data_IF_195480340953
#
_entry.id   IF_195480340953
#
_cell.length_a   1.000
_cell.length_b   1.000
_cell.length_c   1.000
_cell.angle_alpha   90.00
_cell.angle_beta   90.00
_cell.angle_gamma   90.00
#
_symmetry.space_group_name_H-M   'P 1'
#
loop_
_entity.id
_entity.type
_entity.pdbx_description
1 polymer ?
#
# COMPACT_ATOMS: atom_id res chain seq x y z
N UNK A 1 -20.20 -2.71 -2.64
CA UNK A 1 -19.11 -3.24 -3.08
C UNK A 1 -18.39 -4.04 -3.31
N UNK A 2 -17.67 -4.29 -4.11
CA UNK A 2 -16.36 -4.64 -4.61
C UNK A 2 -15.54 -3.93 -4.50
N UNK A 3 -14.82 -4.27 -3.87
CA UNK A 3 -13.58 -3.30 -4.08
C UNK A 3 -12.46 -4.03 -4.00
N UNK A 4 -12.68 -5.67 -4.63
CA UNK A 4 -11.41 -6.03 -4.94
C UNK A 4 -11.55 -6.25 -6.32
N UNK A 5 -11.88 -5.88 -6.99
CA UNK A 5 -11.95 -6.10 -8.54
C UNK A 5 -10.43 -5.27 -9.45
N UNK A 6 -9.76 -5.25 -8.79
CA UNK A 6 -8.40 -4.58 -9.18
C UNK A 6 -6.96 -5.24 -8.34
N UNK A 7 -7.60 -6.42 -8.11
CA UNK A 7 -6.49 -6.78 -7.06
C UNK A 7 -6.40 -8.25 -7.61
N UNK A 8 -4.82 -8.44 -7.52
CA UNK A 8 -4.60 -10.32 -8.59
C UNK A 8 -3.71 -10.61 -7.53
N UNK A 9 -3.42 -11.81 -7.14
CA UNK A 9 -2.46 -12.81 -6.59
C UNK A 9 -1.70 -12.87 -7.23
N UNK A 10 0.08 -12.62 -7.31
CA UNK A 10 0.81 -13.17 -7.52
C UNK A 10 1.90 -14.14 -6.56
N UNK A 11 1.96 -15.44 -6.95
CA UNK A 11 3.24 -16.11 -5.85
C UNK A 11 2.25 -15.82 -4.46
N UNK A 12 0.99 -16.25 -4.31
CA UNK A 12 0.19 -15.61 -2.85
C UNK A 12 0.16 -14.33 -2.63
N UNK A 13 1.05 -13.35 -2.88
CA UNK A 13 0.46 -11.84 -2.67
C UNK A 13 0.12 -11.28 -3.00
N UNK A 14 -0.93 -10.73 -3.03
CA UNK A 14 -1.95 -9.46 -3.51
C UNK A 14 -1.35 -8.08 -4.12
N UNK A 15 -1.60 -7.65 -5.31
CA UNK A 15 -1.07 -6.77 -6.25
C UNK A 15 -2.29 -5.96 -6.10
N UNK A 16 -2.23 -4.28 -6.49
CA UNK A 16 -3.49 -3.67 -7.15
C UNK A 16 -3.12 -3.57 -8.56
N UNK A 17 -3.55 -3.32 -9.49
CA UNK A 17 -4.08 -2.87 -10.81
C UNK A 17 -4.14 -1.98 -10.72
N UNK A 18 -4.15 -0.92 -11.52
CA UNK A 18 -3.97 0.44 -11.95
C UNK A 18 -3.32 0.51 -13.98
N UNK A 19 -4.79 1.27 -14.33
CA UNK A 19 -4.39 1.10 -15.83
C UNK A 19 -3.47 2.87 -15.84
N UNK A 20 -2.53 3.28 -16.48
CA UNK A 20 -1.67 4.33 -16.49
C UNK A 20 -1.98 5.42 -18.03
N UNK A 21 -3.26 5.92 -18.36
CA UNK A 21 -3.36 6.28 -19.40
C UNK A 21 -1.75 7.12 -19.96
N UNK A 22 -1.06 7.63 -19.23
CA UNK A 22 0.23 8.36 -20.10
C UNK A 22 0.76 7.63 -20.54
N UNK A 23 1.38 6.40 -19.67
CA UNK A 23 1.87 5.65 -20.30
C UNK A 23 1.65 4.57 -20.89
N UNK A 24 0.31 4.17 -21.34
CA UNK A 24 -0.52 2.96 -21.91
C UNK A 24 -0.20 2.19 -21.64
N UNK A 25 -0.29 1.80 -20.05
CA UNK A 25 0.17 0.40 -19.55
C UNK A 25 -0.58 -0.02 -18.25
N UNK A 26 -0.26 -1.18 -18.04
CA UNK A 26 -0.88 -1.52 -16.52
C UNK A 26 0.45 -1.67 -15.35
N UNK A 27 -0.07 -0.75 -14.44
CA UNK A 27 0.89 -1.03 -13.05
C UNK A 27 0.37 -1.77 -12.10
N UNK A 28 1.33 -2.73 -11.78
CA UNK A 28 0.70 -3.46 -10.57
C UNK A 28 1.94 -2.99 -9.33
N UNK A 29 1.26 -3.13 -7.99
CA UNK A 29 1.44 -2.87 -7.06
C UNK A 29 1.48 -3.84 -5.73
N UNK A 30 2.47 -4.47 -5.45
CA UNK A 30 2.65 -5.26 -4.11
C UNK A 30 1.94 -4.39 -3.05
N UNK A 31 1.09 -5.24 -2.48
CA UNK A 31 0.65 -4.53 -0.88
C UNK A 31 0.87 -4.69 0.38
N UNK A 32 1.12 -6.26 0.25
CA UNK A 32 1.85 -6.65 1.55
C UNK A 32 2.91 -6.66 1.62
N UNK A 33 4.33 -5.80 1.06
CA UNK A 33 5.58 -5.86 0.87
C UNK A 33 6.08 -4.91 1.87
N UNK A 34 7.36 -4.98 2.83
CA UNK A 34 8.04 -4.07 4.12
C UNK A 34 8.52 -3.00 2.83
N UNK A 35 8.07 -2.38 2.24
CA UNK A 35 8.43 -1.44 1.70
C UNK A 35 7.99 -0.81 -0.07
N UNK A 36 8.19 -0.36 -1.35
CA UNK A 36 7.38 -0.53 -2.35
C UNK A 36 8.02 -1.36 -3.44
N UNK A 37 7.17 -2.26 -4.24
CA UNK A 37 7.83 -3.21 -5.23
C UNK A 37 6.46 -3.11 -6.33
N UNK A 38 6.98 -2.59 -7.40
CA UNK A 38 5.81 -2.50 -8.43
C UNK A 38 6.38 -3.16 -9.67
N UNK A 39 5.35 -3.24 -11.23
CA UNK A 39 6.19 -3.82 -11.72
C UNK A 39 4.81 -3.33 -12.72
N UNK A 40 5.48 -3.12 -14.10
CA UNK A 40 4.75 -2.70 -14.83
C UNK A 40 3.92 -3.28 -16.51
N UNK A 41 3.47 -3.73 -17.28
CA UNK A 41 3.18 -4.31 -18.79
C UNK A 41 2.35 -4.14 -19.21
N UNK A 42 2.38 -3.70 -20.82
CA UNK A 42 1.36 -3.63 -21.52
C UNK A 42 -0.52 -4.69 -21.46
N UNK A 43 0.30 -5.38 -21.06
CA UNK A 43 -0.98 -6.49 -21.19
C UNK A 43 -1.27 -6.96 -19.96
N UNK A 44 -2.11 -8.06 -19.70
CA UNK A 44 -2.67 -8.94 -18.50
C UNK A 44 -1.72 -9.87 -18.26
N UNK A 45 -1.94 -10.97 -19.54
CA UNK A 45 -0.41 -12.11 -19.46
C UNK A 45 0.66 -11.27 -18.90
N UNK A 46 1.44 -10.19 -19.46
CA UNK A 46 2.89 -9.52 -19.54
C UNK A 46 3.19 -9.62 -18.04
N UNK A 47 2.12 -9.01 -17.12
CA UNK A 47 1.48 -8.24 -15.98
C UNK A 47 2.09 -9.15 -14.98
N UNK A 48 1.37 -10.36 -14.80
CA UNK A 48 1.72 -11.65 -14.14
C UNK A 48 3.31 -12.12 -14.20
N UNK A 49 3.85 -11.95 -15.31
CA UNK A 49 4.91 -12.36 -15.57
C UNK A 49 5.90 -11.44 -14.54
N UNK A 50 5.68 -9.97 -15.26
CA UNK A 50 6.64 -9.01 -14.63
C UNK A 50 6.37 -8.92 -12.88
N UNK A 51 5.13 -9.20 -12.51
CA UNK A 51 5.32 -9.17 -11.21
C UNK A 51 5.86 -10.61 -10.39
N UNK A 52 5.89 -11.80 -11.04
CA UNK A 52 6.97 -12.93 -10.45
C UNK A 52 8.00 -12.32 -11.05
N UNK A 53 8.75 -11.88 -11.81
CA UNK A 53 9.83 -11.22 -11.45
C UNK A 53 10.43 -10.27 -10.55
N UNK A 54 9.49 -9.08 -10.94
CA UNK A 54 9.67 -8.22 -9.78
C UNK A 54 9.74 -8.42 -8.39
N UNK A 55 8.70 -9.61 -7.80
CA UNK A 55 8.58 -9.92 -6.34
C UNK A 55 10.14 -11.31 -6.31
N UNK A 56 10.39 -11.70 -6.94
CA UNK A 56 11.57 -12.29 -6.89
C UNK A 56 12.63 -11.40 -6.34
N UNK A 57 12.89 -10.37 -7.15
CA UNK A 57 13.90 -9.55 -7.36
C UNK A 57 13.82 -8.98 -5.80
N UNK A 58 13.03 -8.11 -5.42
CA UNK A 58 12.47 -7.67 -4.11
C UNK A 58 12.67 -8.97 -2.77
N UNK A 59 12.16 -10.04 -2.93
CA UNK A 59 12.87 -10.95 -2.23
C UNK A 59 14.12 -11.23 -2.07
N UNK A 60 14.97 -11.27 -3.03
CA UNK A 60 16.42 -11.46 -3.64
C UNK A 60 17.29 -10.35 -2.57
N UNK A 61 16.87 -8.93 -2.70
CA UNK A 61 17.53 -8.03 -2.51
C UNK A 61 17.08 -7.80 -1.06
N UNK A 62 16.19 -8.31 -0.25
CA UNK A 62 15.99 -8.40 1.30
C UNK A 62 16.21 -9.29 1.88
N UNK A 63 16.91 -10.11 1.41
CA UNK A 63 17.87 -11.15 1.50
C UNK A 63 19.47 -10.65 1.91
N UNK A 64 19.40 -10.07 0.47
CA UNK A 64 20.97 -9.32 1.07
C UNK A 64 21.23 -8.44 1.89
N UNK A 65 20.17 -7.62 2.40
CA UNK A 65 19.92 -6.33 3.25
C UNK A 65 19.72 -6.88 4.97
N UNK A 66 19.08 -7.94 4.82
CA UNK A 66 19.00 -8.64 6.02
C UNK A 66 17.80 -8.15 6.54
N UNK A 67 16.44 -7.98 5.59
CA UNK A 67 15.30 -7.25 5.91
C UNK A 67 13.91 -8.02 5.31
N UNK A 68 12.92 -8.46 6.46
CA UNK A 68 11.91 -9.02 6.24
C UNK A 68 11.10 -8.64 4.90
N UNK A 69 11.07 -9.42 3.65
CA UNK A 69 10.20 -9.07 2.76
C UNK A 69 8.92 -8.83 2.84
N UNK A 70 8.24 -9.33 3.61
CA UNK A 70 6.53 -9.32 3.89
C UNK A 70 6.35 -8.42 5.42
N UNK A 71 5.54 -7.67 5.24
CA UNK A 71 5.02 -7.09 6.36
C UNK A 71 4.50 -8.37 7.50
N UNK A 72 4.36 -8.13 8.61
CA UNK A 72 3.93 -8.67 9.61
C UNK A 72 2.67 -8.49 9.88
N UNK A 73 1.95 -9.15 10.47
CA UNK A 73 0.19 -9.05 10.59
C UNK A 73 0.62 -8.34 12.02
N UNK A 74 0.11 -6.98 12.34
CA UNK A 74 0.11 -6.58 13.68
C UNK A 74 -1.24 -6.80 14.01
N UNK A 75 -1.44 -7.39 15.23
CA UNK A 75 -3.16 -7.16 15.95
C UNK A 75 -3.51 -5.93 16.05
N UNK A 76 -4.28 -5.58 15.37
CA UNK A 76 -5.30 -3.83 15.58
C UNK A 76 -6.34 -3.82 16.85
N UNK A 77 -6.36 -2.85 17.30
CA UNK A 77 -6.92 -2.46 18.43
C UNK A 77 -7.77 -0.95 17.95
N UNK A 78 -9.03 -1.43 18.65
CA UNK A 78 -9.96 -0.40 18.38
C UNK A 78 -9.69 0.83 19.12
N UNK A 79 -9.52 1.79 18.66
CA UNK A 79 -9.57 3.47 19.79
C UNK A 79 -10.77 4.10 19.50
N UNK A 80 -11.15 4.92 20.48
CA UNK A 80 -12.36 5.89 20.34
C UNK A 80 -11.91 6.98 20.76
N UNK A 81 -11.77 7.92 19.48
CA UNK A 81 -11.31 9.33 20.14
C UNK A 81 -12.67 10.44 19.67
N UNK A 82 -12.77 10.98 20.86
CA UNK A 82 -13.52 12.62 21.10
C UNK A 82 -12.32 13.47 19.89
N UNK A 83 -13.03 14.68 19.29
CA UNK A 83 -11.92 15.65 19.01
C UNK A 83 -13.01 16.44 18.44
N UNK A 84 -12.71 17.89 18.79
CA UNK A 84 -13.12 19.03 18.84
C UNK A 84 -13.88 19.11 17.28
N UNK A 85 -14.52 19.71 16.42
CA UNK A 85 -15.13 19.84 15.16
C UNK A 85 -14.26 20.30 14.22
N UNK A 86 -13.48 21.51 14.90
CA UNK A 86 -12.43 21.69 13.62
C UNK A 86 -11.19 20.88 13.47
N UNK A 87 -11.43 20.32 14.62
CA UNK A 87 -10.02 18.87 13.66
C UNK A 87 -10.83 17.99 13.10
N UNK A 88 -11.99 17.28 13.23
CA UNK A 88 -12.68 16.50 12.49
C UNK A 88 -13.07 16.94 10.89
N UNK A 89 -13.32 18.46 11.09
CA UNK A 89 -13.19 19.06 9.94
C UNK A 89 -12.05 18.84 9.00
N UNK A 90 -11.11 19.12 9.28
CA UNK A 90 -9.46 18.88 8.67
C UNK A 90 -9.31 17.87 8.62
N UNK A 91 -9.65 16.89 9.43
CA UNK A 91 -9.19 15.47 8.95
C UNK A 91 -10.16 14.92 7.63
N UNK A 92 -11.44 15.12 7.55
CA UNK A 92 -11.96 15.04 6.55
C UNK A 92 -11.28 15.74 5.03
N UNK A 93 -10.63 16.90 5.44
CA UNK A 93 -10.55 17.79 3.84
C UNK A 93 -9.03 16.77 3.76
N UNK A 94 -8.19 16.67 4.56
CA UNK A 94 -7.19 16.22 4.63
C UNK A 94 -6.77 14.82 3.49
N UNK A 95 -7.51 14.13 4.59
CA UNK A 95 -7.81 12.48 3.80
C UNK A 95 -8.17 12.61 2.46
N UNK A 96 -9.11 13.12 2.28
CA UNK A 96 -10.17 13.34 1.10
C UNK A 96 -8.94 13.80 -0.42
N UNK A 97 -7.75 14.44 0.16
CA UNK A 97 -6.78 15.51 -0.53
C UNK A 97 -5.94 14.32 -1.16
N UNK A 98 -5.51 13.31 0.17
CA UNK A 98 -4.83 12.24 0.01
C UNK A 98 -5.48 11.08 -0.34
N UNK A 99 -6.39 10.86 -0.81
CA UNK A 99 -7.51 9.48 -0.95
C UNK A 99 -7.50 8.65 -0.33
N UNK A 100 -7.01 8.37 1.01
CA UNK A 100 -7.05 8.09 2.24
C UNK A 100 -8.01 7.73 3.12
N UNK A 101 -8.69 7.40 4.11
CA UNK A 101 -9.52 7.10 5.09
C UNK A 101 -9.21 8.41 5.90
N UNK A 102 -10.14 8.33 6.83
CA UNK A 102 -9.62 9.41 8.02
C UNK A 102 -8.83 8.59 9.22
N UNK A 103 -9.34 6.82 9.04
CA UNK A 103 -8.80 6.04 9.82
C UNK A 103 -6.92 6.45 9.60
N UNK A 104 -7.04 6.14 8.46
CA UNK A 104 -5.38 5.99 7.73
C UNK A 104 -4.69 6.85 7.95
N UNK A 105 -5.73 8.24 7.94
CA UNK A 105 -4.59 9.71 8.12
C UNK A 105 -4.69 9.67 9.65
N UNK A 106 -5.05 9.27 10.40
CA UNK A 106 -5.10 9.60 12.23
C UNK A 106 -3.86 8.56 12.36
N UNK A 107 -3.68 7.15 11.45
CA UNK A 107 -2.81 6.21 12.19
C UNK A 107 -1.31 7.25 11.62
N UNK A 108 -1.48 7.42 10.27
CA UNK A 108 -0.15 7.91 9.76
C UNK A 108 0.18 9.07 10.59
N UNK A 109 -0.84 9.98 11.22
CA UNK A 109 -0.03 11.21 11.98
C UNK A 109 1.13 10.67 13.41
N UNK A 110 -0.05 9.78 13.83
CA UNK A 110 0.21 9.33 14.84
C UNK A 110 1.98 8.60 14.84
N UNK A 111 2.08 7.83 13.80
CA UNK A 111 3.32 7.23 13.31
C UNK A 111 3.77 8.25 13.67
N UNK A 112 4.00 9.55 12.38
CA UNK A 112 4.61 10.38 12.47
C UNK A 112 5.49 10.78 13.61
N UNK A 113 4.33 11.37 14.37
CA UNK A 113 4.48 11.58 15.71
C UNK A 113 5.77 11.29 16.61
N UNK A 114 4.74 9.82 16.93
CA UNK A 114 5.71 8.85 17.56
C UNK A 114 7.41 8.75 16.75
N UNK A 115 7.61 8.99 15.76
CA UNK A 115 9.02 8.57 15.13
C UNK A 115 9.85 9.64 15.48
N UNK A 116 9.22 10.79 15.39
CA UNK A 116 10.19 12.00 15.32
C UNK A 116 10.50 11.83 17.09
N UNK A 117 10.00 11.07 18.13
CA UNK A 117 10.40 11.35 19.36
C UNK A 117 11.34 10.16 20.05
N UNK A 118 11.48 9.33 18.70
CA UNK A 118 12.43 8.09 19.55
C UNK A 118 13.80 8.49 19.35
#
# INVERSE_FOLDING_TARGET
MNKASNIITIKGQPAAVTFEADINAFRGKFLNVNGYCDFVATSIEALYREGESALDEWMGDCEEDGIAPFREEEEQKRLTLRVPHHIDSRLTIVARQHSISKNQLIVDVLEREFSAHM
#
